data_IF_587863554165
#
_entry.id   IF_587863554165
#
_cell.length_a   1.000
_cell.length_b   1.000
_cell.length_c   1.000
_cell.angle_alpha   90.00
_cell.angle_beta   90.00
_cell.angle_gamma   90.00
#
_symmetry.space_group_name_H-M   'P 1'
#
loop_
_entity.id
_entity.type
_entity.pdbx_description
1 polymer ?
#
# COMPACT_ATOMS: atom_id res chain seq x y z
N UNK A 1 24.95 -25.75 22.03
CA UNK A 1 25.92 -24.72 21.17
C UNK A 1 25.78 -24.54 19.61
N UNK A 2 25.11 -25.56 18.97
CA UNK A 2 24.63 -26.01 17.71
C UNK A 2 23.49 -24.94 17.06
N UNK A 3 22.40 -25.85 17.65
CA UNK A 3 21.10 -24.73 17.63
C UNK A 3 21.06 -23.18 17.43
N UNK A 4 21.81 -22.68 19.17
CA UNK A 4 22.31 -21.05 18.88
C UNK A 4 23.01 -20.36 17.38
N UNK A 5 23.84 -21.34 16.51
CA UNK A 5 24.81 -20.79 15.99
C UNK A 5 23.42 -21.50 14.60
N UNK A 6 22.47 -22.41 14.84
CA UNK A 6 21.79 -22.47 13.14
C UNK A 6 20.69 -21.60 13.45
N UNK A 7 20.30 -21.01 14.61
CA UNK A 7 19.30 -19.80 14.49
C UNK A 7 19.71 -18.57 14.20
N UNK A 8 21.13 -18.06 14.40
CA UNK A 8 21.97 -17.05 13.73
C UNK A 8 21.87 -16.89 12.60
N UNK A 9 22.51 -18.30 12.41
CA UNK A 9 22.38 -17.83 10.48
C UNK A 9 21.58 -18.09 10.17
N UNK A 10 20.40 -18.38 10.33
CA UNK A 10 19.15 -18.51 9.87
C UNK A 10 18.98 -16.50 9.73
N UNK A 11 18.62 -15.88 10.99
CA UNK A 11 18.12 -14.82 11.31
C UNK A 11 18.70 -13.55 10.15
N UNK A 12 20.26 -13.85 10.47
CA UNK A 12 21.13 -13.22 9.63
C UNK A 12 20.65 -13.45 8.00
N UNK A 13 20.31 -14.38 7.78
CA UNK A 13 20.07 -14.55 6.30
C UNK A 13 18.72 -14.16 6.05
N UNK A 14 17.95 -14.02 6.75
CA UNK A 14 16.44 -13.52 6.86
C UNK A 14 16.50 -12.11 6.57
N UNK A 15 17.44 -11.86 7.59
CA UNK A 15 17.67 -10.16 7.14
C UNK A 15 18.09 -9.79 5.85
N UNK A 16 19.06 -10.46 5.50
CA UNK A 16 20.03 -10.26 4.02
C UNK A 16 18.73 -10.00 3.17
N UNK A 17 17.82 -11.09 2.91
CA UNK A 17 17.11 -11.17 2.17
C UNK A 17 15.68 -10.18 1.86
N UNK A 18 15.55 -10.03 3.10
CA UNK A 18 14.40 -8.52 3.75
C UNK A 18 15.14 -7.30 2.75
N UNK A 19 16.41 -7.10 2.99
CA UNK A 19 17.64 -6.16 2.97
C UNK A 19 17.38 -5.99 1.40
N UNK A 20 17.58 -6.78 0.27
CA UNK A 20 17.51 -7.23 -0.95
C UNK A 20 15.84 -6.62 -1.42
N UNK A 21 15.17 -7.48 -0.99
CA UNK A 21 13.96 -6.89 -1.30
C UNK A 21 13.06 -5.46 -1.07
N UNK A 22 13.64 -5.06 0.35
CA UNK A 22 13.71 -3.00 0.26
C UNK A 22 14.47 -2.69 -0.50
N UNK A 23 15.78 -3.25 -1.08
CA UNK A 23 16.89 -1.95 -2.33
C UNK A 23 15.50 -2.69 -3.35
N UNK A 24 15.64 -3.65 -3.77
CA UNK A 24 14.31 -3.39 -5.30
C UNK A 24 13.10 -2.81 -5.36
N UNK A 25 12.37 -2.88 -3.93
CA UNK A 25 11.56 -1.68 -3.89
C UNK A 25 11.71 -0.73 -4.48
N UNK A 26 12.55 0.07 -3.41
CA UNK A 26 13.21 0.96 -3.34
C UNK A 26 13.76 1.53 -5.04
N UNK A 27 14.54 0.69 -5.86
CA UNK A 27 14.77 1.03 -7.31
C UNK A 27 13.02 0.95 -8.09
N UNK A 28 12.40 0.03 -8.08
CA UNK A 28 10.91 0.19 -8.39
C UNK A 28 10.29 1.36 -8.80
N UNK A 29 10.32 1.90 -6.80
CA UNK A 29 9.81 3.14 -6.47
C UNK A 29 10.04 4.01 -8.03
N UNK A 30 11.64 4.31 -7.42
CA UNK A 30 12.26 5.78 -8.26
C UNK A 30 12.16 5.40 -9.96
N UNK A 31 12.39 3.87 -10.66
CA UNK A 31 11.47 4.07 -11.87
C UNK A 31 9.88 4.11 -12.11
N UNK A 32 9.57 3.74 -10.87
CA UNK A 32 7.86 4.60 -11.03
C UNK A 32 7.89 5.85 -11.15
N UNK A 33 8.06 6.30 -10.51
CA UNK A 33 8.20 7.81 -10.49
C UNK A 33 8.83 8.80 -11.51
N UNK A 34 9.77 8.47 -11.82
CA UNK A 34 10.47 8.84 -13.29
C UNK A 34 9.64 9.16 -14.04
N UNK A 35 8.99 7.40 -14.43
CA UNK A 35 8.10 7.28 -14.99
C UNK A 35 7.07 8.35 -15.43
N UNK A 36 6.36 8.46 -14.19
CA UNK A 36 5.21 9.19 -13.80
C UNK A 36 5.72 10.96 -13.95
N UNK A 37 6.77 11.22 -13.59
CA UNK A 37 7.25 12.50 -14.13
C UNK A 37 7.51 12.74 -14.87
N UNK A 38 8.29 12.12 -16.25
CA UNK A 38 8.39 12.50 -17.40
C UNK A 38 7.29 12.05 -18.59
N UNK A 39 6.21 11.71 -18.40
CA UNK A 39 5.06 11.14 -19.41
C UNK A 39 4.24 11.81 -18.83
N UNK A 40 3.33 12.79 -20.06
CA UNK A 40 2.38 13.83 -19.90
C UNK A 40 1.36 11.96 -19.66
N UNK A 41 0.50 12.50 -18.86
CA UNK A 41 -0.71 11.78 -18.07
C UNK A 41 -1.36 11.85 -19.15
N UNK A 42 -1.88 13.20 -20.08
CA UNK A 42 -3.44 13.24 -20.91
C UNK A 42 -3.24 12.58 -21.80
N UNK A 43 -1.56 12.16 -22.64
CA UNK A 43 -1.87 11.87 -23.67
C UNK A 43 -2.45 10.16 -23.43
N UNK A 44 -2.17 9.74 -22.21
CA UNK A 44 -2.52 7.89 -21.72
C UNK A 44 -4.13 7.73 -22.00
N UNK A 45 -4.27 6.78 -22.86
CA UNK A 45 -5.46 6.34 -22.73
C UNK A 45 -6.29 5.54 -21.60
N UNK A 46 -7.32 5.44 -21.29
CA UNK A 46 -7.88 4.44 -20.86
C UNK A 46 -7.12 3.01 -20.10
N UNK A 47 -7.02 2.28 -20.77
CA UNK A 47 -6.66 1.20 -20.30
C UNK A 47 -4.99 1.34 -19.79
N UNK A 48 -4.19 2.44 -20.66
CA UNK A 48 -2.86 2.91 -20.30
C UNK A 48 -2.75 3.73 -18.49
N UNK A 49 -3.38 4.20 -18.19
CA UNK A 49 -4.01 4.82 -16.98
C UNK A 49 -3.86 4.08 -16.09
N UNK A 50 -5.66 2.85 -16.23
CA UNK A 50 -5.40 1.63 -15.36
C UNK A 50 -4.38 0.77 -14.95
N UNK A 51 -3.82 0.29 -16.79
CA UNK A 51 -2.58 -0.19 -16.01
C UNK A 51 -1.44 0.66 -15.02
N UNK A 52 -1.19 2.18 -15.47
CA UNK A 52 -0.27 2.66 -14.63
C UNK A 52 -1.03 2.85 -12.63
N UNK A 53 -2.13 2.94 -12.57
CA UNK A 53 -2.65 2.51 -11.98
C UNK A 53 -2.42 1.51 -10.75
N UNK A 54 -2.53 0.31 -11.32
CA UNK A 54 -2.56 -0.86 -11.15
C UNK A 54 -1.00 -1.14 -10.66
N UNK A 55 -0.16 -0.48 -11.38
CA UNK A 55 1.41 -0.57 -11.32
C UNK A 55 1.23 0.09 -9.37
N UNK A 56 0.88 1.05 -9.53
CA UNK A 56 1.21 2.30 -8.10
C UNK A 56 0.88 1.30 -7.26
N UNK A 57 -0.31 0.62 -7.16
CA UNK A 57 -1.19 -0.03 -6.31
C UNK A 57 -0.12 -1.03 -5.57
N UNK A 58 -0.01 -2.22 -6.39
CA UNK A 58 0.54 -3.28 -6.12
C UNK A 58 2.24 -2.96 -5.73
N UNK A 59 2.87 -1.75 -5.84
CA UNK A 59 4.24 -1.62 -5.71
C UNK A 59 4.53 -0.88 -4.06
N UNK A 60 3.05 -1.09 -3.66
CA UNK A 60 2.99 -0.77 -2.15
C UNK A 60 2.38 0.75 -1.86
N UNK A 61 2.55 1.22 -0.75
CA UNK A 61 1.99 2.44 0.17
C UNK A 61 2.35 3.56 0.32
N UNK A 62 3.65 3.23 -0.41
CA UNK A 62 4.70 4.45 -0.50
C UNK A 62 4.40 5.21 -1.79
N UNK A 63 4.26 4.10 -3.24
CA UNK A 63 3.89 4.79 -4.31
C UNK A 63 2.45 5.18 -4.00
N UNK A 64 1.48 4.47 -3.51
CA UNK A 64 0.23 4.92 -3.44
C UNK A 64 0.50 6.36 -2.70
N UNK A 65 0.55 6.64 -1.52
CA UNK A 65 1.15 8.06 -0.93
C UNK A 65 1.35 9.76 -2.35
N UNK A 66 3.10 8.97 -3.04
CA UNK A 66 3.25 9.29 -3.73
C UNK A 66 2.34 9.86 -4.91
N UNK A 67 1.28 8.81 -5.54
CA UNK A 67 0.65 9.40 -6.22
C UNK A 67 -0.93 10.42 -5.91
N UNK A 68 -1.13 9.88 -4.56
CA UNK A 68 -1.84 11.24 -3.97
C UNK A 68 -1.49 12.60 -4.00
N UNK A 69 -1.01 12.37 -3.59
CA UNK A 69 -0.01 13.78 -3.45
C UNK A 69 0.38 14.08 -4.69
N UNK A 70 0.60 13.86 -5.96
CA UNK A 70 1.21 13.95 -7.33
C UNK A 70 -0.36 14.26 -8.16
N UNK A 71 -1.18 13.66 -7.63
CA UNK A 71 -2.85 13.69 -8.36
C UNK A 71 -3.15 14.91 -7.63
N UNK A 72 -3.48 15.38 -6.71
CA UNK A 72 -3.79 16.55 -5.88
C UNK A 72 -2.97 17.68 -6.07
N UNK A 73 -1.71 18.14 -6.75
CA UNK A 73 -0.57 18.55 -7.64
C UNK A 73 -1.16 18.93 -8.42
N UNK A 74 -1.99 17.91 -9.69
CA UNK A 74 -2.19 18.17 -11.10
C UNK A 74 -3.75 18.50 -10.87
N UNK A 75 -4.51 18.44 -10.02
CA UNK A 75 -5.65 18.67 -9.88
C UNK A 75 -5.53 20.45 -9.16
N UNK A 76 -4.65 20.72 -8.38
CA UNK A 76 -4.19 22.46 -8.33
C UNK A 76 -4.00 23.42 -9.20
N UNK A 77 -3.20 22.77 -10.43
CA UNK A 77 -2.60 23.12 -11.20
C UNK A 77 -3.20 23.43 -12.63
N UNK A 78 -4.10 22.78 -12.79
CA UNK A 78 -5.00 22.63 -14.20
C UNK A 78 -6.07 22.02 -14.27
N UNK A 79 -6.81 21.84 -13.43
CA UNK A 79 -7.97 20.32 -13.20
C UNK A 79 -8.85 20.68 -14.84
N UNK A 80 -9.05 20.96 -15.56
CA UNK A 80 -9.80 20.72 -16.74
C UNK A 80 -8.80 19.98 -17.56
N UNK A 81 -7.54 21.00 -17.89
CA UNK A 81 -6.68 20.02 -18.40
C UNK A 81 -6.36 18.32 -17.66
N UNK A 82 -6.44 18.06 -16.78
CA UNK A 82 -6.18 16.56 -16.19
C UNK A 82 -6.92 15.57 -15.72
N UNK A 83 -8.65 16.48 -16.06
CA UNK A 83 -9.67 16.12 -15.64
C UNK A 83 -10.15 14.45 -16.07
N UNK A 84 -9.63 13.70 -17.16
CA UNK A 84 -10.01 12.20 -17.14
C UNK A 84 -8.63 11.58 -16.21
N UNK A 85 -7.69 12.28 -16.39
CA UNK A 85 -6.48 12.13 -15.12
C UNK A 85 -6.61 11.56 -13.77
N UNK A 86 -7.57 12.62 -13.51
CA UNK A 86 -8.33 12.99 -11.80
C UNK A 86 -8.82 12.07 -11.87
N UNK A 87 -10.15 11.55 -12.54
CA UNK A 87 -10.97 11.03 -12.50
C UNK A 87 -10.90 9.32 -12.82
N UNK A 88 -9.90 8.87 -13.13
CA UNK A 88 -9.52 7.39 -13.29
C UNK A 88 -8.63 7.79 -12.07
N UNK A 89 -7.48 8.34 -11.26
CA UNK A 89 -7.09 7.92 -10.31
C UNK A 89 -7.90 8.32 -8.94
N UNK A 90 -9.37 8.69 -9.16
CA UNK A 90 -10.41 8.98 -8.14
C UNK A 90 -10.37 7.97 -6.58
N UNK A 91 -10.49 6.75 -7.28
CA UNK A 91 -10.09 5.90 -6.39
C UNK A 91 -9.45 5.25 -5.53
N UNK A 92 -8.14 5.49 -5.85
CA UNK A 92 -6.66 5.65 -5.20
C UNK A 92 -6.72 6.25 -3.86
N UNK A 93 -7.94 7.11 -3.37
CA UNK A 93 -8.18 7.96 -2.62
C UNK A 93 -8.85 7.27 -1.38
N UNK A 94 -9.77 6.53 -1.52
CA UNK A 94 -10.31 6.19 -0.45
C UNK A 94 -11.02 4.20 -0.54
N UNK A 95 -10.18 3.66 -2.06
CA UNK A 95 -10.54 2.30 -2.20
C UNK A 95 -9.02 1.57 -2.37
N UNK A 96 -7.87 1.61 -1.18
CA UNK A 96 -6.93 0.82 -0.79
C UNK A 96 -7.19 -0.40 -0.51
N UNK A 97 -6.01 -1.67 -1.59
CA UNK A 97 -6.45 -2.95 -1.40
C UNK A 97 -6.61 -3.35 0.35
N UNK A 98 -7.84 -4.00 0.78
CA UNK A 98 -7.44 -4.64 2.26
C UNK A 98 -6.43 -5.43 2.21
N UNK A 99 -5.80 -5.03 3.51
CA UNK A 99 -5.18 -6.51 4.32
C UNK A 99 -6.37 -7.79 4.81
N UNK A 100 -5.50 -8.81 4.43
CA UNK A 100 -6.16 -10.16 5.94
C UNK A 100 -6.58 -9.63 7.26
N UNK A 101 -7.77 -10.46 7.76
CA UNK A 101 -8.03 -10.37 8.94
C UNK A 101 -6.54 -10.83 9.88
N UNK A 102 -5.98 -11.93 9.34
CA UNK A 102 -4.95 -12.18 10.56
C UNK A 102 -3.78 -11.36 10.55
N UNK A 103 -3.56 -10.01 9.53
CA UNK A 103 -2.45 -9.18 9.20
C UNK A 103 -3.20 -8.41 10.52
N UNK A 104 -4.18 -8.05 10.66
CA UNK A 104 -4.95 -7.04 11.48
C UNK A 104 -4.75 -7.66 13.14
N UNK A 105 -4.87 -8.92 13.05
CA UNK A 105 -4.92 -9.53 14.27
C UNK A 105 -2.97 -9.73 14.81
N UNK A 106 -2.25 -9.70 13.85
CA UNK A 106 -0.76 -9.92 13.93
C UNK A 106 -0.12 -8.35 14.40
N UNK A 107 -1.05 -7.32 13.48
CA UNK A 107 -0.62 -5.75 13.94
C UNK A 107 -1.34 -5.90 15.42
N UNK A 108 -2.55 -6.30 15.45
CA UNK A 108 -3.00 -5.63 17.63
C UNK A 108 -2.44 -6.59 18.13
N UNK A 109 -1.78 -7.37 18.00
CA UNK A 109 -1.30 -8.04 18.88
C UNK A 109 0.45 -7.71 19.35
N UNK A 110 0.89 -7.42 17.62
CA UNK A 110 2.60 -6.88 18.12
C UNK A 110 2.22 -5.43 18.82
N UNK A 111 1.10 -4.48 18.74
CA UNK A 111 0.56 -3.05 19.74
C UNK A 111 0.31 -3.13 21.01
N UNK A 112 -0.48 -4.16 21.24
CA UNK A 112 -1.07 -4.40 22.46
C UNK A 112 -0.89 -5.50 23.61
N UNK A 113 -0.14 -6.66 22.59
CA UNK A 113 0.18 -7.56 23.29
C UNK A 113 -0.76 -8.27 23.77
N UNK A 114 -1.82 -8.57 23.03
CA UNK A 114 -3.18 -9.59 23.72
C UNK A 114 -3.50 -9.44 22.29
N UNK A 115 -4.41 -10.03 22.59
CA UNK A 115 -5.73 -11.41 21.00
C UNK A 115 -6.52 -10.09 21.08
N UNK A 116 -6.97 -9.67 19.55
CA UNK A 116 -8.08 -8.68 19.30
C UNK A 116 -9.30 -9.26 19.54
N UNK A 117 -9.15 -10.77 19.90
CA UNK A 117 -10.68 -11.62 20.18
C UNK A 117 -11.14 -11.63 21.61
N UNK A 118 -10.55 -11.04 22.35
CA UNK A 118 -10.59 -10.53 23.56
C UNK A 118 -11.76 -9.26 24.03
N UNK A 119 -11.73 -8.34 23.36
CA UNK A 119 -12.30 -7.21 22.57
C UNK A 119 -13.05 -7.42 22.23
N UNK A 120 -13.10 -7.92 21.02
CA UNK A 120 -14.23 -7.76 19.67
C UNK A 120 -14.50 -9.05 18.91
N UNK A 121 -16.21 -9.46 19.23
CA UNK A 121 -16.40 -10.70 18.14
C UNK A 121 -16.02 -10.26 16.99
N UNK A 122 -15.37 -11.25 16.36
CA UNK A 122 -14.68 -11.62 15.34
C UNK A 122 -15.48 -11.56 14.31
N UNK A 123 -16.83 -12.81 14.53
CA UNK A 123 -18.39 -13.08 13.38
C UNK A 123 -18.39 -12.07 12.81
N UNK A 124 -18.60 -11.08 14.07
CA UNK A 124 -19.78 -9.45 13.50
C UNK A 124 -18.50 -8.55 12.85
N UNK A 125 -17.54 -8.75 12.26
CA UNK A 125 -16.21 -7.76 12.19
C UNK A 125 -16.39 -7.66 10.30
N UNK A 126 -17.13 -6.56 10.06
CA UNK A 126 -17.35 -6.17 8.36
C UNK A 126 -16.49 -5.27 8.23
N UNK A 127 -15.38 -5.22 6.96
CA UNK A 127 -14.71 -4.00 6.84
C UNK A 127 -15.22 -3.22 5.70
N UNK A 128 -15.43 -1.84 6.07
CA UNK A 128 -15.94 -1.06 5.89
C UNK A 128 -15.68 0.23 5.05
N UNK A 129 -14.03 0.57 4.88
CA UNK A 129 -13.64 0.89 4.39
C UNK A 129 -11.52 0.33 4.64
N UNK A 130 -10.92 1.22 3.11
CA UNK A 130 -9.66 1.23 3.41
C UNK A 130 -8.83 2.07 2.97
N UNK A 131 -8.08 2.53 3.69
CA UNK A 131 -7.39 3.82 3.27
C UNK A 131 -5.91 3.46 3.44
N UNK A 132 -4.98 4.28 2.78
CA UNK A 132 -3.59 4.40 2.61
C UNK A 132 -2.55 4.15 3.50
N UNK A 133 -3.19 4.65 4.54
CA UNK A 133 -2.73 3.75 6.07
C UNK A 133 -3.47 2.86 6.84
N UNK A 134 -4.64 2.84 6.86
CA UNK A 134 -5.58 1.94 7.98
C UNK A 134 -6.76 1.55 7.11
N UNK A 135 -7.45 0.53 7.84
CA UNK A 135 -8.45 -0.73 7.34
C UNK A 135 -9.13 -0.37 8.80
N UNK A 136 -10.81 -0.03 7.99
CA UNK A 136 -11.77 0.05 8.92
C UNK A 136 -13.02 -0.57 9.01
N UNK A 137 -12.93 -1.60 10.35
CA UNK A 137 -14.09 -2.26 10.42
C UNK A 137 -15.37 -1.68 11.73
N UNK A 138 -16.15 -2.47 11.32
CA UNK A 138 -17.55 -2.51 11.62
C UNK A 138 -17.82 -3.66 12.54
N UNK A 139 -17.63 -4.00 14.14
CA UNK A 139 -17.77 -4.61 14.73
C UNK A 139 -18.99 -4.38 15.69
N UNK A 140 -19.01 -5.36 16.81
CA UNK A 140 -19.96 -5.48 17.97
C UNK A 140 -18.87 -6.07 18.92
N UNK A 141 -18.87 -5.58 20.31
CA UNK A 141 -18.55 -5.99 21.21
C UNK A 141 -19.14 -6.53 22.05
#
# INVERSE_FOLDING_TARGET
>A
MFKKIKLFFTNSYIYLIDRIYSIAYFFKFLALIYKITHTDLTTLNYNQLNKLKSRIVNNGMVSLKFMQWYISRLENEDSEKYKEVLKEFDSIFDNCPYHSLEKTKDIFYEDYGSEIEKFINLDTLETIGSGSIGQVYKGKM
#
